data_IF_992789317284
#
_entry.id   IF_992789317284
#
_cell.length_a   1.000
_cell.length_b   1.000
_cell.length_c   1.000
_cell.angle_alpha   90.00
_cell.angle_beta   90.00
_cell.angle_gamma   90.00
#
_symmetry.space_group_name_H-M   'P 1'
#
loop_
_entity.id
_entity.type
_entity.pdbx_description
1 polymer ?
2 water ?
#
# COMPACT_ATOMS: atom_id res chain seq x y z
N UNK A 1 0.29 -18.89 16.48
CA UNK A 1 0.08 -19.39 15.08
C UNK A 1 -0.78 -18.41 14.29
N UNK A 2 -0.17 -17.77 13.28
CA UNK A 2 -0.75 -16.67 12.49
C UNK A 2 -0.45 -15.29 13.09
N UNK A 3 0.66 -14.67 12.68
CA UNK A 3 1.18 -13.46 13.35
C UNK A 3 0.55 -12.13 12.96
N UNK A 4 0.85 -11.06 13.71
CA UNK A 4 0.27 -9.75 13.37
C UNK A 4 0.85 -9.26 12.03
N UNK A 5 -0.01 -8.66 11.21
CA UNK A 5 0.34 -8.35 9.84
C UNK A 5 0.75 -6.88 9.67
N UNK A 6 1.99 -6.70 9.18
CA UNK A 6 2.50 -5.41 8.71
C UNK A 6 3.01 -5.59 7.27
N UNK A 7 2.15 -5.28 6.28
CA UNK A 7 2.53 -5.52 4.87
C UNK A 7 3.63 -4.58 4.42
N UNK A 8 4.67 -5.16 3.80
CA UNK A 8 5.84 -4.42 3.34
C UNK A 8 5.49 -3.36 2.23
N UNK A 9 6.11 -2.19 2.31
CA UNK A 9 5.75 -1.01 1.47
C UNK A 9 6.97 -0.40 0.73
N UNK A 10 6.80 -0.09 -0.54
CA UNK A 10 7.78 0.63 -1.33
C UNK A 10 7.18 1.95 -1.80
N UNK A 11 8.03 2.95 -1.93
CA UNK A 11 7.71 4.17 -2.66
C UNK A 11 8.56 4.25 -3.93
N UNK A 12 7.89 4.30 -5.07
CA UNK A 12 8.59 4.38 -6.35
C UNK A 12 8.40 5.78 -6.94
N UNK A 13 9.49 6.34 -7.43
CA UNK A 13 9.47 7.61 -8.10
C UNK A 13 9.07 7.31 -9.53
N UNK A 14 7.87 7.70 -9.91
CA UNK A 14 7.43 7.56 -11.30
C UNK A 14 7.31 8.94 -12.00
N UNK A 15 8.32 9.78 -11.81
CA UNK A 15 8.40 11.06 -12.52
C UNK A 15 7.31 12.06 -12.13
N UNK A 16 6.21 12.03 -12.86
CA UNK A 16 5.09 12.93 -12.60
C UNK A 16 4.29 12.42 -11.40
N UNK A 17 4.40 11.12 -11.15
CA UNK A 17 3.65 10.48 -10.08
C UNK A 17 4.53 9.84 -9.02
N UNK A 18 3.93 9.61 -7.85
CA UNK A 18 4.55 8.91 -6.74
C UNK A 18 3.72 7.63 -6.51
N UNK A 19 4.36 6.46 -6.59
CA UNK A 19 3.67 5.18 -6.40
C UNK A 19 3.98 4.54 -5.06
N UNK A 20 2.94 4.07 -4.40
CA UNK A 20 3.09 3.24 -3.21
C UNK A 20 2.75 1.82 -3.63
N UNK A 21 3.68 0.90 -3.45
CA UNK A 21 3.41 -0.52 -3.67
C UNK A 21 3.38 -1.22 -2.32
N UNK A 22 2.30 -1.96 -2.09
CA UNK A 22 2.08 -2.59 -0.78
C UNK A 22 1.79 -4.09 -0.97
N UNK A 23 2.62 -4.94 -0.38
CA UNK A 23 2.46 -6.39 -0.55
C UNK A 23 1.30 -6.88 0.33
N UNK A 24 0.15 -7.14 -0.33
CA UNK A 24 -1.04 -7.60 0.39
C UNK A 24 -1.61 -8.93 -0.22
N UNK A 25 -0.83 -10.02 -0.21
CA UNK A 25 -1.38 -11.25 -0.79
C UNK A 25 -2.52 -11.84 0.05
N UNK A 26 -3.57 -12.33 -0.60
CA UNK A 26 -4.68 -13.02 0.07
C UNK A 26 -5.68 -12.09 0.78
N UNK A 27 -5.54 -10.77 0.59
CA UNK A 27 -6.41 -9.79 1.25
C UNK A 27 -7.86 -9.95 0.77
N UNK A 28 -8.81 -9.74 1.68
CA UNK A 28 -10.20 -9.59 1.32
C UNK A 28 -10.26 -8.17 0.71
N UNK A 29 -10.47 -8.10 -0.60
CA UNK A 29 -10.39 -6.83 -1.32
C UNK A 29 -11.38 -5.81 -0.76
N UNK A 30 -12.54 -6.31 -0.30
CA UNK A 30 -13.65 -5.48 0.21
C UNK A 30 -13.37 -4.82 1.56
N UNK A 31 -12.21 -5.11 2.16
CA UNK A 31 -11.86 -4.54 3.49
C UNK A 31 -10.77 -3.43 3.37
N UNK A 32 -10.15 -3.33 2.21
CA UNK A 32 -9.14 -2.33 1.93
C UNK A 32 -9.71 -0.91 2.00
N UNK A 33 -9.07 -0.06 2.78
CA UNK A 33 -9.43 1.35 2.85
C UNK A 33 -8.16 2.18 2.76
N UNK A 34 -8.28 3.34 2.10
CA UNK A 34 -7.16 4.24 1.83
C UNK A 34 -7.62 5.68 2.11
N UNK A 35 -6.88 6.39 2.95
CA UNK A 35 -7.22 7.77 3.31
C UNK A 35 -5.96 8.64 3.38
N UNK A 36 -6.02 9.81 2.78
CA UNK A 36 -4.88 10.71 2.82
C UNK A 36 -5.21 11.95 3.64
N UNK A 37 -4.47 12.15 4.73
CA UNK A 37 -4.68 13.28 5.62
C UNK A 37 -3.43 14.09 5.53
N UNK A 38 -3.46 15.07 4.62
CA UNK A 38 -2.29 15.91 4.28
C UNK A 38 -1.05 15.15 3.76
N UNK A 39 -0.08 14.92 4.66
CA UNK A 39 1.21 14.33 4.31
C UNK A 39 1.39 12.88 4.78
N UNK A 40 0.27 12.19 5.02
CA UNK A 40 0.26 10.81 5.46
C UNK A 40 -0.77 10.04 4.65
N UNK A 41 -0.40 8.84 4.24
CA UNK A 41 -1.34 7.93 3.67
C UNK A 41 -1.61 6.84 4.71
N UNK A 42 -2.90 6.60 4.95
CA UNK A 42 -3.30 5.53 5.86
C UNK A 42 -3.91 4.41 5.06
N UNK A 43 -3.35 3.21 5.23
CA UNK A 43 -3.85 2.02 4.53
C UNK A 43 -4.28 1.00 5.58
N UNK A 44 -5.46 0.41 5.39
CA UNK A 44 -5.96 -0.62 6.26
C UNK A 44 -6.65 -1.69 5.45
N UNK A 45 -6.73 -2.89 6.00
CA UNK A 45 -7.43 -4.01 5.38
C UNK A 45 -7.30 -5.25 6.24
N UNK A 46 -7.65 -6.42 5.67
CA UNK A 46 -7.70 -7.64 6.43
C UNK A 46 -7.50 -8.86 5.54
N UNK A 47 -6.91 -9.91 6.09
CA UNK A 47 -7.01 -11.23 5.49
C UNK A 47 -7.37 -12.28 6.54
N UNK A 48 -8.19 -13.28 6.15
CA UNK A 48 -8.60 -14.32 7.10
C UNK A 48 -7.41 -15.16 7.61
N UNK A 49 -7.51 -15.64 8.84
CA UNK A 49 -6.56 -16.62 9.33
C UNK A 49 -6.76 -17.96 8.64
N UNK A 50 -5.67 -18.67 8.42
CA UNK A 50 -5.76 -19.99 7.78
C UNK A 50 -6.20 -21.03 8.79
N UNK A 51 -7.16 -21.87 8.40
CA UNK A 51 -7.72 -22.87 9.33
C UNK A 51 -6.80 -24.08 9.47
N UNK A 52 -6.89 -24.77 10.61
CA UNK A 52 -6.18 -26.05 10.84
C UNK A 52 -4.69 -26.05 10.50
N UNK A 53 -3.99 -25.08 11.08
CA UNK A 53 -2.56 -24.87 10.81
C UNK A 53 -1.68 -25.92 11.49
N UNK A 54 -0.75 -26.47 10.74
CA UNK A 54 0.24 -27.41 11.25
C UNK A 54 1.56 -26.71 11.54
N UNK A 55 1.93 -25.79 10.65
CA UNK A 55 3.05 -24.87 10.83
C UNK A 55 2.62 -23.52 10.30
N UNK A 56 3.06 -22.45 10.95
CA UNK A 56 2.68 -21.11 10.49
C UNK A 56 3.86 -20.14 10.46
N UNK A 57 4.08 -19.48 9.32
CA UNK A 57 5.01 -18.32 9.23
C UNK A 57 4.24 -17.06 8.78
N UNK A 58 3.11 -17.27 8.11
CA UNK A 58 2.39 -16.21 7.43
C UNK A 58 1.56 -15.38 8.40
N UNK A 59 1.56 -14.04 8.22
CA UNK A 59 0.71 -13.14 9.05
C UNK A 59 -0.78 -13.23 8.69
N UNK A 60 -1.66 -12.97 9.66
CA UNK A 60 -3.12 -13.00 9.47
C UNK A 60 -3.77 -11.78 10.09
N UNK A 61 -5.04 -11.56 9.72
CA UNK A 61 -5.91 -10.62 10.40
C UNK A 61 -5.81 -9.23 9.80
N UNK A 62 -6.21 -8.24 10.59
CA UNK A 62 -6.24 -6.84 10.17
C UNK A 62 -4.86 -6.20 10.20
N UNK A 63 -4.61 -5.31 9.24
CA UNK A 63 -3.39 -4.53 9.21
C UNK A 63 -3.73 -3.02 9.13
N UNK A 64 -2.87 -2.20 9.71
CA UNK A 64 -3.02 -0.78 9.64
C UNK A 64 -1.63 -0.15 9.46
N UNK A 65 -1.44 0.61 8.39
CA UNK A 65 -0.20 1.38 8.19
C UNK A 65 -0.45 2.87 8.01
N UNK A 66 0.39 3.68 8.66
CA UNK A 66 0.38 5.13 8.53
C UNK A 66 1.74 5.51 7.88
N UNK A 67 1.68 5.99 6.63
CA UNK A 67 2.88 6.09 5.79
C UNK A 67 3.01 7.51 5.28
N UNK A 68 4.16 8.13 5.55
CA UNK A 68 4.39 9.55 5.19
C UNK A 68 4.83 9.61 3.76
N UNK A 69 4.28 10.55 2.99
CA UNK A 69 4.74 10.76 1.60
C UNK A 69 6.20 11.21 1.57
N UNK A 70 7.04 10.52 0.79
CA UNK A 70 8.48 10.90 0.66
C UNK A 70 8.61 12.21 -0.09
N UNK A 71 7.56 12.55 -0.84
CA UNK A 71 7.51 13.74 -1.70
C UNK A 71 6.10 14.31 -1.57
N UNK A 72 5.96 15.66 -1.49
CA UNK A 72 4.61 16.26 -1.47
C UNK A 72 3.79 15.93 -2.74
N UNK A 73 2.51 15.60 -2.55
CA UNK A 73 1.62 15.26 -3.66
C UNK A 73 0.43 16.21 -3.74
N UNK A 74 -0.17 16.32 -4.93
CA UNK A 74 -1.39 17.09 -5.07
C UNK A 74 -2.51 16.43 -4.26
N UNK A 75 -3.33 17.26 -3.56
CA UNK A 75 -4.45 16.74 -2.78
C UNK A 75 -5.48 15.99 -3.64
N UNK A 76 -5.99 14.88 -3.13
CA UNK A 76 -7.11 14.14 -3.75
C UNK A 76 -6.81 13.53 -5.11
N UNK A 77 -5.53 13.27 -5.37
CA UNK A 77 -5.11 12.67 -6.62
C UNK A 77 -4.86 11.18 -6.55
N UNK A 78 -5.08 10.57 -5.39
CA UNK A 78 -4.74 9.15 -5.23
C UNK A 78 -5.68 8.16 -5.91
N UNK A 79 -5.09 7.22 -6.65
CA UNK A 79 -5.82 6.15 -7.36
C UNK A 79 -5.18 4.79 -7.06
N UNK A 80 -5.97 3.85 -6.56
CA UNK A 80 -5.46 2.57 -6.08
C UNK A 80 -5.90 1.40 -6.94
N UNK A 81 -5.01 0.45 -7.14
CA UNK A 81 -5.26 -0.71 -7.98
C UNK A 81 -4.63 -1.96 -7.32
N UNK A 82 -5.28 -3.11 -7.45
CA UNK A 82 -4.80 -4.36 -6.82
C UNK A 82 -4.69 -5.46 -7.85
N UNK A 83 -3.51 -6.05 -7.99
CA UNK A 83 -3.29 -7.19 -8.88
C UNK A 83 -2.15 -8.06 -8.36
N UNK A 84 -2.35 -9.36 -8.39
CA UNK A 84 -1.32 -10.31 -7.99
C UNK A 84 -0.80 -10.16 -6.57
N UNK A 85 -1.69 -9.81 -5.64
CA UNK A 85 -1.32 -9.63 -4.24
C UNK A 85 -0.57 -8.34 -3.96
N UNK A 86 -0.55 -7.42 -4.92
CA UNK A 86 0.15 -6.14 -4.76
C UNK A 86 -0.82 -4.97 -4.94
N UNK A 87 -0.87 -4.09 -3.95
CA UNK A 87 -1.63 -2.86 -4.07
C UNK A 87 -0.75 -1.72 -4.58
N UNK A 88 -1.10 -1.15 -5.74
CA UNK A 88 -0.40 0.00 -6.30
C UNK A 88 -1.27 1.24 -6.15
N UNK A 89 -0.81 2.18 -5.34
CA UNK A 89 -1.49 3.45 -5.17
C UNK A 89 -0.68 4.59 -5.79
N UNK A 90 -1.26 5.29 -6.75
CA UNK A 90 -0.57 6.29 -7.51
C UNK A 90 -1.05 7.73 -7.16
N UNK A 91 -0.10 8.63 -6.93
CA UNK A 91 -0.40 10.00 -6.58
C UNK A 91 0.38 10.90 -7.53
N UNK A 92 -0.19 12.04 -7.89
CA UNK A 92 0.56 12.96 -8.71
C UNK A 92 1.34 13.93 -7.84
N UNK A 93 2.61 14.11 -8.16
CA UNK A 93 3.50 14.98 -7.40
C UNK A 93 3.17 16.45 -7.61
N UNK A 94 3.43 17.23 -6.57
CA UNK A 94 3.34 18.68 -6.61
C UNK A 94 4.42 19.29 -7.53
N UNK A 95 5.62 18.75 -7.45
CA UNK A 95 6.75 19.12 -8.26
C UNK A 95 7.14 17.86 -9.06
N UNK A 96 6.52 17.68 -10.25
CA UNK A 96 6.83 16.53 -11.10
C UNK A 96 8.27 16.63 -11.56
N UNK A 97 8.94 15.48 -11.64
CA UNK A 97 10.23 15.36 -12.32
C UNK A 97 10.06 14.52 -13.60
N UNK A 98 11.03 14.60 -14.50
CA UNK A 98 11.02 13.86 -15.74
C UNK A 98 12.40 13.22 -15.92
N UNK A 99 12.38 11.90 -16.14
CA UNK A 99 13.59 11.12 -16.39
C UNK A 99 14.20 11.62 -17.70
N UNK A 100 15.50 11.89 -17.67
CA UNK A 100 16.27 12.26 -18.86
C UNK A 100 16.94 10.98 -19.39
N UNK A 101 16.40 10.45 -20.48
CA UNK A 101 16.92 9.23 -21.10
C UNK A 101 18.18 9.47 -21.95
N UNK A 102 19.13 8.55 -21.90
CA UNK A 102 20.38 8.72 -22.65
C UNK A 102 20.75 7.47 -23.45
#
# INVERSE_FOLDING_TARGET
QGGPWTPAADWRDAGTHLDLLLDVPGVDAGTLALAEDGGQLTVSGERPGTEHLLRSERPSGRFVRELAFPEPVRPASGVASLAGGVLTVRFEKLRPTIDVTA
#
